data_IF_744433370507
#
_entry.id   IF_744433370507
#
_cell.length_a   1.000
_cell.length_b   1.000
_cell.length_c   1.000
_cell.angle_alpha   90.00
_cell.angle_beta   90.00
_cell.angle_gamma   90.00
#
_symmetry.space_group_name_H-M   'P 1'
#
loop_
_entity.id
_entity.type
_entity.pdbx_description
1 polymer ?
#
# COMPACT_ATOMS: atom_id res chain seq x y z
N UNK A 1 0.16 0.66 20.77
CA UNK A 1 0.63 -0.09 19.25
C UNK A 1 -0.24 -1.66 19.18
N UNK A 2 -0.03 -2.17 19.90
CA UNK A 2 0.00 -4.07 20.06
C UNK A 2 -1.78 -3.64 20.11
N UNK A 3 -2.59 -3.29 20.74
CA UNK A 3 -3.73 -3.86 20.26
C UNK A 3 -4.03 -2.93 18.99
N UNK A 4 -3.97 -2.38 18.30
CA UNK A 4 -5.06 -1.80 17.40
C UNK A 4 -4.00 -3.04 16.10
N UNK A 5 -2.75 -3.67 16.68
CA UNK A 5 -1.95 -4.77 15.36
C UNK A 5 -3.45 -5.85 15.57
N UNK A 6 -3.89 -6.21 17.14
CA UNK A 6 -4.90 -7.25 17.44
C UNK A 6 -6.00 -7.01 16.36
N UNK A 7 -6.61 -5.66 16.63
CA UNK A 7 -8.01 -5.65 16.04
C UNK A 7 -7.76 -5.94 14.42
N UNK A 8 -6.59 -5.22 13.89
CA UNK A 8 -6.59 -5.43 12.45
C UNK A 8 -6.58 -6.65 12.23
N UNK A 9 -6.10 -7.60 12.47
CA UNK A 9 -5.39 -8.96 12.50
C UNK A 9 -6.85 -9.99 12.83
N UNK A 10 -7.77 -9.34 13.42
CA UNK A 10 -8.99 -10.25 13.78
C UNK A 10 -9.82 -10.60 12.80
N UNK A 11 -10.02 -9.73 11.68
CA UNK A 11 -11.09 -10.17 10.45
C UNK A 11 -9.88 -10.63 9.44
N UNK A 12 -10.54 -11.92 8.71
CA UNK A 12 -9.82 -12.29 7.89
C UNK A 12 -9.79 -11.61 6.72
N UNK A 13 -11.06 -10.45 6.42
CA UNK A 13 -10.97 -9.86 5.00
C UNK A 13 -9.94 -8.66 5.01
N UNK A 14 -9.57 -8.25 6.19
CA UNK A 14 -8.82 -6.82 6.66
C UNK A 14 -7.43 -7.74 6.55
N UNK A 15 -7.29 -8.99 6.89
CA UNK A 15 -6.07 -9.93 6.73
C UNK A 15 -5.43 -10.10 5.52
N UNK A 16 -6.16 -10.82 4.85
CA UNK A 16 -5.93 -10.60 3.63
C UNK A 16 -5.60 -9.15 2.97
N UNK A 17 -6.25 -8.45 2.95
CA UNK A 17 -5.99 -7.20 2.62
C UNK A 17 -4.53 -6.77 2.54
N UNK A 18 -4.08 -6.21 3.78
CA UNK A 18 -2.81 -6.47 4.67
C UNK A 18 -1.65 -7.24 3.40
N UNK A 19 -2.03 -8.69 3.32
CA UNK A 19 -1.38 -9.38 2.52
C UNK A 19 -0.82 -9.47 0.96
N UNK A 20 -2.29 -8.93 0.71
CA UNK A 20 -2.30 -8.68 -0.96
C UNK A 20 -1.62 -7.41 -1.25
N UNK A 21 -1.62 -6.20 -0.34
CA UNK A 21 -0.81 -4.91 -0.56
C UNK A 21 0.65 -5.19 -0.24
N UNK A 22 1.24 -6.07 0.66
CA UNK A 22 2.37 -6.24 0.55
C UNK A 22 2.54 -7.52 -0.57
N UNK A 23 2.04 -8.20 -0.95
CA UNK A 23 2.55 -8.78 -2.27
C UNK A 23 2.77 -7.84 -3.44
N UNK A 24 1.98 -6.85 -3.64
CA UNK A 24 1.93 -5.76 -4.78
C UNK A 24 2.87 -5.08 -4.61
N UNK A 25 3.63 -4.48 -3.46
CA UNK A 25 5.04 -3.95 -3.41
C UNK A 25 5.68 -4.65 -3.49
N UNK A 26 5.86 -5.79 -2.47
CA UNK A 26 6.72 -6.75 -3.47
C UNK A 26 7.04 -6.85 -4.91
N UNK A 27 6.08 -7.12 -5.75
CA UNK A 27 5.69 -7.65 -7.13
C UNK A 27 6.21 -6.14 -7.89
N UNK A 28 6.04 -4.92 -7.33
CA UNK A 28 6.03 -4.00 -7.96
C UNK A 28 7.80 -3.01 -7.50
N UNK A 29 8.37 -3.52 -6.48
CA UNK A 29 9.90 -3.49 -5.69
C UNK A 29 10.63 -4.09 -7.17
N UNK A 30 10.66 -6.03 -6.64
CA UNK A 30 11.58 -6.50 -7.62
C UNK A 30 11.17 -6.46 -9.06
N UNK A 31 10.10 -5.77 -9.69
CA UNK A 31 9.61 -5.72 -11.24
C UNK A 31 10.50 -4.27 -11.91
N UNK A 32 10.16 -3.42 -10.75
CA UNK A 32 11.77 -2.08 -11.34
C UNK A 32 12.59 -2.18 -10.75
N UNK A 33 12.83 -2.61 -9.70
CA UNK A 33 14.21 -3.28 -9.63
C UNK A 33 15.15 -4.29 -10.77
N UNK A 34 14.45 -5.28 -11.12
CA UNK A 34 15.15 -5.95 -12.39
C UNK A 34 14.78 -5.18 -13.82
N UNK A 35 13.64 -4.27 -13.99
CA UNK A 35 13.35 -4.08 -15.63
C UNK A 35 14.11 -2.46 -15.60
N UNK A 36 13.97 -2.09 -14.64
CA UNK A 36 14.24 -0.31 -14.66
C UNK A 36 14.93 -0.03 -14.15
N UNK A 37 16.30 -1.45 -13.54
CA UNK A 37 17.72 -0.67 -13.09
C UNK A 37 17.48 -0.09 -11.51
N UNK A 38 16.08 0.47 -10.88
CA UNK A 38 15.96 1.05 -9.82
C UNK A 38 16.91 0.47 -8.78
N UNK A 39 17.06 1.08 -7.39
CA UNK A 39 17.49 0.82 -6.48
C UNK A 39 16.52 0.13 -5.82
N UNK A 40 16.48 -1.01 -4.43
CA UNK A 40 15.18 -1.22 -4.07
C UNK A 40 14.43 -0.57 -3.31
N UNK A 41 14.94 0.18 -2.55
CA UNK A 41 14.69 1.70 -1.94
C UNK A 41 13.72 2.50 -2.79
N UNK A 42 14.52 2.83 -4.05
CA UNK A 42 13.68 3.86 -4.46
C UNK A 42 12.73 3.20 -5.86
N UNK A 43 12.81 1.49 -5.88
CA UNK A 43 11.60 1.22 -6.16
C UNK A 43 10.67 1.04 -5.13
N UNK A 44 10.48 0.50 -4.87
CA UNK A 44 9.41 0.55 -3.38
C UNK A 44 8.93 2.03 -2.90
N UNK A 45 9.80 3.18 -3.17
CA UNK A 45 8.93 4.54 -2.98
C UNK A 45 8.41 4.87 -4.34
N UNK A 46 8.93 4.68 -5.17
CA UNK A 46 8.42 4.52 -7.07
C UNK A 46 6.86 4.21 -6.71
N UNK A 47 6.77 2.62 -6.03
CA UNK A 47 5.18 1.94 -6.03
C UNK A 47 4.32 2.15 -4.96
N UNK A 48 5.37 3.18 -4.18
CA UNK A 48 4.02 3.73 -3.13
C UNK A 48 3.99 5.08 -3.83
N UNK A 49 4.59 5.83 -4.04
CA UNK A 49 4.02 7.35 -4.76
C UNK A 49 3.03 7.17 -5.93
N UNK A 50 3.26 5.95 -6.32
CA UNK A 50 2.47 5.92 -7.86
C UNK A 50 1.14 5.35 -7.19
N UNK A 51 0.94 4.04 -6.53
CA UNK A 51 -0.35 3.58 -6.05
C UNK A 51 -0.79 5.26 -5.49
N UNK A 52 -0.90 5.90 -4.35
CA UNK A 52 -1.10 6.60 -3.48
C UNK A 52 -1.10 7.90 -4.32
N UNK A 53 -1.27 7.64 -5.39
CA UNK A 53 -1.51 8.56 -6.52
C UNK A 53 -0.72 10.31 -6.44
N UNK A 54 0.08 9.97 -5.62
CA UNK A 54 1.39 11.26 -5.40
C UNK A 54 1.89 11.61 -6.83
N UNK A 55 2.43 11.23 -7.15
CA UNK A 55 3.48 11.05 -8.76
C UNK A 55 4.26 11.71 -8.37
N UNK A 56 5.12 12.23 -7.64
CA UNK A 56 6.24 13.28 -8.14
C UNK A 56 7.00 13.91 -9.29
N UNK A 57 7.32 12.53 -9.62
CA UNK A 57 7.74 12.47 -11.74
C UNK A 57 9.17 12.52 -11.62
N UNK A 58 9.71 11.88 -10.05
CA UNK A 58 11.57 12.29 -9.94
C UNK A 58 11.82 11.07 -10.04
N UNK A 59 11.10 9.96 -10.28
CA UNK A 59 11.12 8.57 -10.93
C UNK A 59 9.87 8.13 -11.83
N UNK A 60 10.61 7.55 -12.82
CA UNK A 60 9.36 7.42 -13.28
C UNK A 60 10.01 6.12 -14.55
N UNK A 61 9.20 4.95 -15.17
CA UNK A 61 9.52 3.90 -16.01
C UNK A 61 9.84 4.66 -17.24
N UNK A 62 11.26 4.19 -17.58
CA UNK A 62 11.72 4.45 -18.91
C UNK A 62 11.64 3.48 -20.43
N UNK A 63 11.45 2.23 -19.38
CA UNK A 63 11.68 1.03 -20.45
C UNK A 63 10.04 1.15 -20.89
N UNK A 64 9.92 0.53 -22.26
CA UNK A 64 8.26 0.17 -23.27
C UNK A 64 7.63 -0.93 -22.06
N UNK A 65 8.58 -1.95 -21.48
CA UNK A 65 7.37 -2.83 -20.77
C UNK A 65 7.17 -2.33 -19.29
N UNK A 66 8.50 -1.64 -18.79
CA UNK A 66 8.29 -0.71 -17.33
C UNK A 66 6.81 0.17 -17.45
N UNK A 67 6.68 0.96 -18.19
CA UNK A 67 5.46 1.52 -19.05
C UNK A 67 3.86 0.59 -18.88
N UNK A 68 4.01 -0.11 -19.83
CA UNK A 68 3.62 -1.13 -19.74
C UNK A 68 2.43 -2.10 -18.31
N UNK A 69 3.68 -2.23 -17.66
CA UNK A 69 3.54 -2.50 -16.46
C UNK A 69 2.86 -1.59 -15.21
N UNK A 70 3.71 -0.68 -15.70
CA UNK A 70 2.91 0.56 -14.43
C UNK A 70 1.55 1.06 -15.04
N UNK A 71 0.73 0.59 -16.20
CA UNK A 71 -0.56 1.06 -16.26
C UNK A 71 -1.28 -0.11 -15.47
N UNK A 72 -1.12 -1.48 -15.75
CA UNK A 72 -1.58 -2.62 -15.06
C UNK A 72 -1.36 -2.36 -13.61
N UNK A 73 -0.45 -2.16 -13.32
CA UNK A 73 -0.38 -2.04 -11.86
C UNK A 73 -0.70 -0.39 -11.04
N UNK A 74 -1.01 0.30 -11.53
CA UNK A 74 -2.28 1.20 -11.48
C UNK A 74 -3.75 1.16 -11.44
N UNK A 75 -3.94 0.41 -12.47
CA UNK A 75 -5.84 -0.12 -12.36
C UNK A 75 -5.76 -1.31 -11.39
N UNK A 76 -5.02 -1.71 -11.00
CA UNK A 76 -5.16 -2.95 -9.52
C UNK A 76 -5.16 -2.49 -8.56
N UNK A 77 -3.65 -1.81 -8.26
CA UNK A 77 -2.88 -1.14 -7.16
C UNK A 77 -4.08 -0.26 -6.26
N UNK A 78 -4.45 0.89 -6.91
CA UNK A 78 -5.00 1.54 -6.46
C UNK A 78 -6.15 1.47 -5.61
N UNK A 79 -7.11 0.62 -6.17
CA UNK A 79 -8.04 0.14 -5.47
C UNK A 79 -8.17 -0.83 -4.04
N UNK A 80 -6.54 -1.17 -3.90
CA UNK A 80 -6.31 -2.32 -3.13
C UNK A 80 -5.69 -0.97 -1.73
N UNK A 81 -5.09 -0.14 -2.31
CA UNK A 81 -3.82 0.93 -1.74
C UNK A 81 -5.25 1.70 -1.05
N UNK A 82 -6.00 2.03 -1.98
CA UNK A 82 -7.22 2.79 -1.18
C UNK A 82 -7.92 2.35 -0.24
N UNK A 83 -8.47 0.68 -0.03
CA UNK A 83 -9.02 -0.18 0.70
C UNK A 83 -8.58 -0.15 1.81
N UNK A 84 -6.51 -0.03 1.99
CA UNK A 84 -5.89 -0.26 3.28
C UNK A 84 -6.27 1.20 4.12
N UNK A 85 -6.29 1.79 3.50
CA UNK A 85 -6.19 3.64 4.15
C UNK A 85 -8.24 3.35 4.82
N UNK A 86 -9.10 2.99 4.11
CA UNK A 86 -9.82 2.92 4.82
C UNK A 86 -10.12 2.10 5.92
N UNK A 87 -9.24 1.15 5.81
CA UNK A 87 -9.27 0.42 6.64
C UNK A 87 -8.32 0.84 8.04
N UNK A 88 -7.68 1.48 8.25
CA UNK A 88 -6.69 2.39 8.67
C UNK A 88 -7.20 3.04 9.34
N UNK A 89 -8.42 3.96 8.54
CA UNK A 89 -9.00 5.35 9.11
C UNK A 89 -10.51 4.17 10.25
N UNK A 90 -10.77 3.17 9.60
CA UNK A 90 -11.49 2.60 10.49
C UNK A 90 -11.03 1.71 11.45
N UNK A 91 -9.65 1.61 12.00
CA UNK A 91 -9.00 1.18 12.93
C UNK A 91 -8.88 2.20 13.97
N UNK A 92 -8.43 3.33 13.37
CA UNK A 92 -7.85 4.64 14.49
C UNK A 92 -9.29 4.85 15.00
N UNK A 93 -10.72 5.31 14.17
CA UNK A 93 -12.02 5.89 14.47
C UNK A 93 -12.49 4.50 15.60
N UNK A 94 -12.29 3.13 15.75
CA UNK A 94 -12.78 2.55 16.88
C UNK A 94 -11.97 3.09 17.75
N UNK A 95 -10.36 2.81 17.98
CA UNK A 95 -9.65 3.21 19.30
C UNK A 95 -9.67 4.76 19.73
N UNK A 96 -10.00 5.30 18.93
CA UNK A 96 -10.96 6.51 19.59
C UNK A 96 -11.85 6.46 20.45
N UNK A 97 -12.80 5.16 19.51
CA UNK A 97 -14.40 5.61 20.40
C UNK A 97 -13.86 4.64 22.06
N UNK A 98 -13.12 3.50 21.98
CA UNK A 98 -12.59 2.65 22.63
C UNK A 98 -12.45 4.02 24.33
N UNK A 99 -11.36 4.73 23.27
CA UNK A 99 -10.72 5.87 24.77
C UNK A 99 -11.36 6.83 24.92
N UNK A 100 -12.58 6.94 24.65
CA UNK A 100 -13.72 8.11 24.73
C UNK A 100 -14.77 7.48 26.26
N UNK A 101 -14.57 6.39 25.68
CA UNK A 101 -15.30 5.27 26.81
C UNK A 101 -14.95 5.15 28.18
N UNK A 102 -13.33 5.00 27.89
CA UNK A 102 -12.69 4.95 29.35
C UNK A 102 -12.29 5.89 29.86
N UNK A 103 -12.83 7.20 29.18
CA UNK A 103 -12.55 8.20 29.82
C UNK A 103 -14.06 9.34 30.68
N UNK A 104 -15.05 8.24 30.55
CA UNK A 104 -16.65 8.99 31.40
C UNK A 104 -16.47 7.84 32.57
#
# INVERSE_FOLDING_TARGET
MWQILKILYKQEEQKALMVMIAFIFIIGTLFYHNVEKMAYLDALYFSVITLATIGYGDLYPQTDLGKIFTIFYVLIGVGIFTALIVNINHALTQYHREKRSDGE
#
